data_IF_003706844759
#
_entry.id   IF_003706844759
#
_cell.length_a   1.000
_cell.length_b   1.000
_cell.length_c   1.000
_cell.angle_alpha   90.00
_cell.angle_beta   90.00
_cell.angle_gamma   90.00
#
_symmetry.space_group_name_H-M   'P 1'
#
loop_
_entity.id
_entity.type
_entity.pdbx_description
1 polymer ?
#
# COMPACT_ATOMS: atom_id res chain seq x y z
N UNK A 1 50.03 -19.61 36.95
CA UNK A 1 50.39 -20.68 37.76
C UNK A 1 50.29 -21.85 36.62
N UNK A 2 50.28 -22.63 35.90
CA UNK A 2 50.61 -24.03 34.84
C UNK A 2 49.38 -24.16 33.98
N UNK A 3 49.19 -24.44 33.03
CA UNK A 3 50.17 -25.42 31.88
C UNK A 3 49.47 -25.48 30.76
N UNK A 4 50.31 -25.07 29.14
CA UNK A 4 51.11 -25.43 28.42
C UNK A 4 50.30 -26.77 27.63
N UNK A 5 50.30 -26.67 26.15
CA UNK A 5 50.64 -27.68 25.56
C UNK A 5 49.24 -28.17 24.22
N UNK A 6 49.14 -28.12 22.91
CA UNK A 6 50.31 -28.32 22.32
C UNK A 6 49.81 -29.02 20.42
N UNK A 7 50.42 -28.23 19.86
CA UNK A 7 50.13 -27.79 18.12
C UNK A 7 50.42 -29.33 17.64
N UNK A 8 49.82 -29.75 16.40
CA UNK A 8 50.55 -30.14 15.21
C UNK A 8 49.70 -30.01 13.65
N UNK A 9 49.57 -29.48 12.95
CA UNK A 9 50.22 -29.63 11.74
C UNK A 9 49.85 -31.37 10.85
N UNK A 10 49.50 -30.95 9.55
CA UNK A 10 49.99 -30.68 8.28
C UNK A 10 49.91 -30.91 6.73
N UNK A 11 49.03 -30.70 5.90
CA UNK A 11 49.82 -30.69 4.75
C UNK A 11 49.01 -32.56 4.03
N UNK A 12 48.34 -31.94 3.07
CA UNK A 12 48.30 -32.40 1.51
C UNK A 12 48.63 -33.97 0.91
N UNK A 13 48.14 -34.27 -0.15
CA UNK A 13 48.31 -34.68 -1.58
C UNK A 13 47.24 -34.96 -2.73
N UNK A 14 47.55 -34.57 -3.24
CA UNK A 14 46.37 -34.31 -5.01
C UNK A 14 47.60 -35.65 -5.90
N UNK A 15 46.70 -36.25 -6.29
CA UNK A 15 47.58 -37.29 -7.59
C UNK A 15 46.10 -37.69 -8.57
N UNK A 16 45.99 -37.39 -9.59
CA UNK A 16 45.57 -38.08 -10.78
C UNK A 16 45.85 -39.06 -11.38
N UNK A 17 45.05 -39.57 -12.37
CA UNK A 17 45.00 -40.66 -13.30
C UNK A 17 44.49 -41.96 -12.73
N UNK A 18 43.98 -43.16 -13.77
CA UNK A 18 43.67 -43.41 -14.92
C UNK A 18 42.75 -44.97 -15.20
N UNK A 19 42.79 -45.04 -16.08
CA UNK A 19 41.42 -45.82 -16.72
C UNK A 19 41.74 -47.62 -16.50
N UNK A 20 40.60 -48.34 -16.29
CA UNK A 20 40.01 -49.15 -17.43
C UNK A 20 39.35 -50.36 -16.38
N UNK A 21 38.72 -51.37 -17.20
CA UNK A 21 37.51 -52.04 -16.86
C UNK A 21 37.07 -53.43 -16.21
N UNK A 22 36.41 -53.67 -15.66
CA UNK A 22 35.74 -54.96 -15.53
C UNK A 22 34.37 -55.30 -14.92
N UNK A 23 33.63 -56.00 -15.91
CA UNK A 23 31.55 -56.46 -15.62
C UNK A 23 32.18 -57.57 -14.15
N UNK A 24 30.60 -57.85 -13.87
CA UNK A 24 29.73 -57.82 -13.94
C UNK A 24 29.00 -57.75 -12.66
N UNK A 25 27.00 -58.03 -13.01
CA UNK A 25 26.81 -58.85 -11.58
C UNK A 25 25.96 -58.02 -10.74
N UNK A 26 24.31 -57.97 -10.50
CA UNK A 26 23.25 -57.97 -9.48
C UNK A 26 22.15 -56.73 -10.07
N UNK A 27 21.26 -57.36 -10.60
CA UNK A 27 19.66 -56.84 -10.76
C UNK A 27 19.27 -57.48 -9.39
N UNK A 28 19.01 -55.83 -8.97
CA UNK A 28 18.10 -56.09 -7.76
C UNK A 28 17.03 -55.07 -8.06
N UNK A 29 16.04 -55.02 -7.92
CA UNK A 29 14.50 -54.40 -8.68
C UNK A 29 14.57 -53.40 -7.51
N UNK A 30 13.88 -52.07 -7.85
CA UNK A 30 13.74 -51.36 -6.79
C UNK A 30 12.77 -50.28 -7.36
N UNK A 31 11.67 -50.57 -7.59
CA UNK A 31 10.57 -49.81 -8.40
C UNK A 31 10.13 -49.06 -7.44
N UNK A 32 10.73 -47.57 -7.38
CA UNK A 32 10.31 -46.45 -6.60
C UNK A 32 9.67 -45.58 -7.88
N UNK A 33 8.05 -45.80 -7.87
CA UNK A 33 7.52 -45.05 -9.05
C UNK A 33 8.19 -43.64 -8.96
N UNK A 34 8.67 -42.95 -9.55
CA UNK A 34 9.13 -41.71 -10.14
C UNK A 34 7.88 -41.12 -10.67
N UNK A 35 6.30 -40.96 -10.02
CA UNK A 35 5.29 -39.75 -10.90
C UNK A 35 6.42 -38.87 -12.08
N UNK A 36 6.12 -39.13 -13.42
CA UNK A 36 6.83 -38.23 -13.65
C UNK A 36 6.19 -36.98 -14.00
N UNK A 37 5.90 -35.71 -13.21
CA UNK A 37 5.28 -35.17 -13.18
C UNK A 37 5.03 -34.28 -14.74
N UNK A 38 4.20 -34.61 -15.46
CA UNK A 38 3.84 -34.01 -16.79
C UNK A 38 4.36 -32.44 -16.80
N UNK A 39 4.76 -32.04 -18.51
CA UNK A 39 5.29 -30.63 -18.33
C UNK A 39 4.18 -29.67 -18.26
N UNK A 40 4.28 -28.81 -17.05
CA UNK A 40 2.98 -27.61 -16.68
C UNK A 40 3.16 -27.01 -18.12
N UNK A 41 2.25 -27.11 -18.33
CA UNK A 41 1.71 -26.20 -20.04
C UNK A 41 0.98 -24.20 -18.86
N UNK A 42 2.21 -23.81 -19.39
CA UNK A 42 2.50 -22.35 -18.36
C UNK A 42 1.14 -21.98 -18.05
N UNK A 43 0.64 -21.17 -16.79
CA UNK A 43 -0.03 -21.25 -16.01
C UNK A 43 -0.91 -20.26 -16.31
N UNK A 44 -0.06 -19.14 -17.21
CA UNK A 44 -0.66 -18.03 -17.56
C UNK A 44 -1.32 -18.18 -19.06
N UNK A 45 -2.36 -17.93 -19.51
CA UNK A 45 -2.98 -18.12 -20.62
C UNK A 45 -2.66 -16.79 -21.69
N UNK A 46 -2.84 -16.81 -22.73
CA UNK A 46 -2.51 -15.48 -24.12
C UNK A 46 -3.01 -14.34 -23.42
N UNK A 47 -4.47 -14.93 -22.48
CA UNK A 47 -4.80 -13.30 -22.18
C UNK A 47 -4.09 -12.81 -20.94
N UNK A 48 -3.23 -13.24 -20.66
CA UNK A 48 -1.95 -12.96 -19.43
C UNK A 48 -2.38 -12.93 -18.27
N UNK A 49 -3.32 -13.95 -18.19
CA UNK A 49 -4.10 -14.29 -16.97
C UNK A 49 -4.06 -15.88 -16.50
N UNK A 50 -4.12 -16.20 -15.26
CA UNK A 50 -3.86 -17.52 -15.08
C UNK A 50 -5.33 -18.37 -15.36
N UNK A 51 -5.12 -19.52 -16.11
CA UNK A 51 -5.60 -20.13 -16.78
C UNK A 51 -7.39 -20.79 -16.33
N UNK A 52 -6.78 -20.94 -15.13
CA UNK A 52 -7.80 -21.21 -14.15
C UNK A 52 -8.81 -20.03 -13.84
N UNK A 53 -8.60 -18.95 -14.11
CA UNK A 53 -9.06 -17.77 -13.45
C UNK A 53 -8.71 -16.34 -14.63
N UNK A 54 -8.85 -17.31 -15.71
CA UNK A 54 -9.30 -16.40 -17.34
C UNK A 54 -10.65 -16.91 -18.11
N UNK A 55 -11.55 -15.67 -17.87
CA UNK A 55 -12.98 -15.50 -18.41
C UNK A 55 -12.60 -16.01 -20.04
N UNK A 56 -11.80 -15.38 -20.57
CA UNK A 56 -11.40 -15.50 -22.27
C UNK A 56 -11.15 -17.31 -22.18
N UNK A 57 -10.73 -17.69 -21.13
CA UNK A 57 -10.38 -19.27 -21.87
C UNK A 57 -11.58 -20.55 -21.48
N UNK A 58 -12.75 -19.89 -20.37
CA UNK A 58 -13.05 -20.45 -20.03
C UNK A 58 -12.42 -21.24 -19.00
N UNK A 59 -11.68 -20.34 -17.76
CA UNK A 59 -11.10 -21.00 -16.64
C UNK A 59 -12.40 -21.71 -15.54
N UNK A 60 -11.41 -22.81 -15.36
CA UNK A 60 -12.47 -23.75 -14.53
C UNK A 60 -12.60 -23.02 -12.73
N UNK A 61 -11.90 -22.37 -12.50
CA UNK A 61 -12.36 -20.92 -11.63
C UNK A 61 -13.16 -20.23 -11.82
N UNK A 62 -13.82 -19.63 -12.52
CA UNK A 62 -14.65 -18.55 -12.92
C UNK A 62 -15.77 -19.13 -13.25
N UNK A 63 -17.02 -18.40 -12.86
CA UNK A 63 -18.32 -18.72 -13.12
C UNK A 63 -19.47 -18.32 -13.50
N UNK A 64 -20.07 -18.98 -14.53
CA UNK A 64 -21.15 -18.14 -15.86
C UNK A 64 -21.44 -16.84 -14.98
N UNK A 65 -21.41 -16.21 -13.60
CA UNK A 65 -21.18 -14.70 -12.75
C UNK A 65 -20.20 -14.23 -13.24
N UNK A 66 -19.21 -14.47 -13.93
CA UNK A 66 -17.75 -13.61 -14.56
C UNK A 66 -16.69 -13.65 -12.95
N UNK A 67 -17.19 -14.37 -11.81
CA UNK A 67 -16.51 -14.05 -10.54
C UNK A 67 -15.56 -15.49 -10.14
N UNK A 68 -14.91 -15.42 -9.67
CA UNK A 68 -13.99 -16.88 -8.66
C UNK A 68 -15.07 -17.74 -8.20
N UNK A 69 -15.40 -18.63 -8.47
CA UNK A 69 -16.69 -20.04 -8.40
C UNK A 69 -16.11 -19.54 -6.88
N UNK A 70 -14.76 -19.64 -6.26
CA UNK A 70 -14.85 -20.05 -4.92
C UNK A 70 -15.65 -18.80 -3.62
N UNK A 71 -15.78 -17.49 -4.51
CA UNK A 71 -16.16 -16.80 -3.74
C UNK A 71 -17.38 -15.86 -4.07
N UNK A 72 -17.86 -16.88 -5.15
CA UNK A 72 -19.14 -16.08 -6.00
C UNK A 72 -20.66 -16.72 -5.29
N UNK A 73 -21.39 -15.54 -4.86
CA UNK A 73 -22.38 -16.00 -3.65
C UNK A 73 -23.12 -16.63 -4.66
N UNK A 74 -23.67 -16.15 -5.75
CA UNK A 74 -24.77 -17.17 -6.76
C UNK A 74 -24.63 -18.29 -7.09
N UNK A 75 -23.25 -18.45 -7.10
CA UNK A 75 -22.86 -20.00 -6.86
C UNK A 75 -22.71 -21.04 -6.15
N UNK A 76 -23.02 -20.00 -4.76
CA UNK A 76 -22.65 -21.05 -3.71
C UNK A 76 -21.47 -21.41 -3.03
N UNK A 77 -20.63 -20.28 -3.91
CA UNK A 77 -18.93 -20.62 -3.71
C UNK A 77 -18.14 -21.09 -2.17
N UNK A 78 -17.65 -21.92 -1.79
CA UNK A 78 -17.33 -22.65 -0.36
C UNK A 78 -16.68 -22.35 0.25
N UNK A 79 -15.92 -20.77 -0.28
CA UNK A 79 -15.30 -19.81 0.68
C UNK A 79 -16.37 -18.63 1.62
N UNK A 80 -17.61 -18.92 0.73
CA UNK A 80 -18.69 -17.69 1.15
C UNK A 80 -19.30 -18.36 2.58
N UNK A 81 -19.51 -17.66 3.61
CA UNK A 81 -20.68 -18.05 4.45
C UNK A 81 -22.24 -17.85 4.05
N UNK A 82 -23.20 -18.11 4.76
CA UNK A 82 -24.40 -17.75 4.84
C UNK A 82 -24.78 -16.26 5.54
N UNK A 83 -23.79 -15.36 5.69
CA UNK A 83 -23.31 -14.19 6.44
C UNK A 83 -22.97 -13.34 4.70
N UNK A 84 -23.37 -14.17 4.02
CA UNK A 84 -22.56 -13.02 2.52
C UNK A 84 -21.13 -12.49 2.64
N UNK A 85 -20.30 -13.18 3.69
CA UNK A 85 -18.81 -12.31 3.83
C UNK A 85 -17.74 -14.45 3.07
N UNK A 86 -16.66 -13.42 3.52
CA UNK A 86 -15.74 -14.62 2.74
C UNK A 86 -15.24 -15.67 4.42
N UNK A 87 -15.76 -16.90 4.71
CA UNK A 87 -15.76 -17.51 5.66
C UNK A 87 -14.40 -17.25 6.77
N UNK A 88 -13.48 -17.16 6.25
CA UNK A 88 -12.11 -17.11 6.74
C UNK A 88 -11.96 -15.22 7.72
N UNK A 89 -13.16 -14.61 6.84
CA UNK A 89 -13.02 -13.18 7.51
C UNK A 89 -14.43 -12.61 7.82
N UNK A 90 -14.96 -13.75 8.41
CA UNK A 90 -16.37 -13.65 9.09
C UNK A 90 -16.56 -13.97 10.66
N UNK A 91 -16.38 -12.85 11.14
CA UNK A 91 -16.59 -12.78 12.71
C UNK A 91 -17.54 -13.80 13.27
N UNK A 92 -18.69 -13.78 12.90
CA UNK A 92 -20.30 -14.48 13.59
C UNK A 92 -19.78 -15.87 12.76
N UNK A 93 -18.57 -16.44 11.88
CA UNK A 93 -18.57 -18.13 11.53
C UNK A 93 -17.22 -18.53 12.69
N UNK A 94 -16.57 -17.68 13.41
CA UNK A 94 -15.35 -17.90 13.73
C UNK A 94 -14.40 -17.65 12.98
N UNK A 95 -14.31 -17.05 11.79
CA UNK A 95 -13.39 -17.07 10.64
C UNK A 95 -12.11 -16.94 11.21
N UNK A 96 -11.30 -17.87 11.01
CA UNK A 96 -9.77 -18.37 11.01
C UNK A 96 -8.77 -16.70 11.07
N UNK A 97 -9.45 -15.74 10.11
CA UNK A 97 -8.76 -14.51 9.62
C UNK A 97 -9.44 -13.66 10.57
N UNK A 98 -10.30 -13.61 11.72
CA UNK A 98 -10.99 -12.60 12.59
C UNK A 98 -10.73 -12.69 14.19
N UNK A 99 -10.35 -12.06 14.76
CA UNK A 99 -10.35 -12.29 16.20
C UNK A 99 -11.48 -11.67 17.17
N UNK A 100 -11.50 -12.11 18.16
CA UNK A 100 -13.05 -11.53 18.84
C UNK A 100 -13.45 -10.43 19.36
N UNK A 101 -12.54 -9.65 19.31
CA UNK A 101 -12.37 -8.20 18.51
C UNK A 101 -12.87 -7.45 17.41
N UNK A 102 -13.30 -8.37 16.38
CA UNK A 102 -13.71 -8.14 15.21
C UNK A 102 -12.88 -7.57 14.25
N UNK A 103 -11.29 -7.78 14.56
CA UNK A 103 -10.17 -7.04 13.90
C UNK A 103 -9.33 -8.30 13.10
N UNK A 104 -8.87 -8.08 11.77
CA UNK A 104 -7.87 -9.17 11.13
C UNK A 104 -7.02 -9.67 12.44
N UNK A 105 -6.51 -10.95 12.78
CA UNK A 105 -6.07 -11.62 13.62
C UNK A 105 -4.70 -10.67 13.43
N UNK A 106 -3.86 -10.92 12.73
CA UNK A 106 -2.44 -10.47 12.17
C UNK A 106 -2.05 -8.83 12.80
N UNK A 107 -3.26 -8.31 12.47
CA UNK A 107 -3.21 -6.72 12.67
C UNK A 107 -3.92 -6.54 14.09
N UNK A 108 -4.47 -7.14 15.07
CA UNK A 108 -4.96 -6.93 16.39
C UNK A 108 -4.00 -6.79 17.16
N UNK A 109 -4.07 -5.36 18.07
CA UNK A 109 -2.64 -5.41 18.65
C UNK A 109 -3.00 -6.43 20.04
N UNK A 110 -4.29 -6.01 20.65
CA UNK A 110 -4.82 -7.13 21.47
C UNK A 110 -4.57 -8.63 21.81
N UNK A 111 -4.48 -8.98 20.36
CA UNK A 111 -4.37 -10.36 20.33
C UNK A 111 -2.69 -10.85 19.83
N UNK A 112 -1.97 -10.07 19.97
CA UNK A 112 -0.67 -9.97 19.50
C UNK A 112 -0.71 -10.26 18.13
N UNK A 113 -1.38 -9.81 17.14
CA UNK A 113 -1.13 -9.92 15.78
C UNK A 113 -0.07 -9.82 15.09
N UNK A 114 0.44 -11.29 14.34
CA UNK A 114 2.16 -11.02 14.36
C UNK A 114 3.29 -10.11 13.39
N UNK A 115 1.52 -9.23 12.71
CA UNK A 115 1.83 -8.36 11.74
C UNK A 115 2.33 -6.31 12.74
N UNK A 116 1.68 -6.77 13.81
CA UNK A 116 2.11 -5.22 14.76
C UNK A 116 3.05 -5.73 15.94
N UNK A 117 3.85 -4.95 16.28
CA UNK A 117 4.39 -4.50 17.30
C UNK A 117 4.15 -3.86 18.65
N UNK A 118 4.64 -4.09 20.10
CA UNK A 118 4.27 -3.56 20.97
C UNK A 118 3.76 -2.38 20.81
N UNK A 119 4.96 -1.64 20.03
CA UNK A 119 4.27 -0.03 20.12
C UNK A 119 2.59 0.25 18.87
N UNK A 120 2.45 -1.18 18.64
CA UNK A 120 1.24 -0.84 17.95
C UNK A 120 1.48 -0.37 16.23
N UNK A 121 2.40 -0.10 15.85
CA UNK A 121 2.46 0.09 14.77
C UNK A 121 3.38 -1.52 13.59
N UNK A 122 3.01 -1.33 12.16
CA UNK A 122 3.09 -2.50 11.91
C UNK A 122 4.97 -3.10 11.78
N UNK A 123 5.22 -3.92 12.04
CA UNK A 123 6.95 -4.45 12.98
C UNK A 123 7.28 -4.78 12.06
N UNK A 124 7.30 -4.75 10.62
CA UNK A 124 8.27 -4.19 9.88
C UNK A 124 8.64 -2.73 9.20
N UNK A 125 7.84 -1.81 9.63
CA UNK A 125 7.71 -0.26 9.65
C UNK A 125 7.97 0.44 11.12
N UNK A 126 8.16 -0.48 12.34
CA UNK A 126 8.56 0.19 13.59
C UNK A 126 10.10 0.25 13.55
N UNK A 127 10.63 1.23 13.79
CA UNK A 127 11.79 1.83 14.25
C UNK A 127 12.23 1.16 15.25
N UNK A 128 11.88 1.23 16.52
CA UNK A 128 11.84 0.68 17.78
C UNK A 128 11.76 -0.67 17.86
N UNK A 129 11.48 -1.35 17.26
CA UNK A 129 11.59 -2.73 16.80
C UNK A 129 12.92 -3.47 16.07
N UNK A 130 13.06 -2.29 15.33
CA UNK A 130 14.53 -2.95 13.92
C UNK A 130 13.83 -3.43 12.70
N UNK A 131 12.62 -2.89 12.50
CA UNK A 131 11.63 -3.53 11.46
C UNK A 131 12.54 -3.36 10.00
N UNK A 132 12.47 -4.64 9.57
CA UNK A 132 12.75 -4.24 8.37
C UNK A 132 12.82 -3.07 7.09
N UNK A 133 11.82 -2.35 7.08
CA UNK A 133 11.41 -2.12 6.31
C UNK A 133 11.81 -0.43 6.37
N UNK A 134 12.71 0.04 7.74
CA UNK A 134 13.16 1.11 8.43
C UNK A 134 14.83 1.01 8.14
N UNK A 135 15.71 1.64 8.10
CA UNK A 135 16.86 1.55 8.09
C UNK A 135 17.50 2.30 9.17
N UNK A 136 19.14 2.28 9.61
CA UNK A 136 19.19 3.25 10.46
C UNK A 136 18.96 4.68 10.77
N UNK A 137 18.96 4.76 9.83
CA UNK A 137 18.91 6.66 9.37
C UNK A 137 17.15 6.84 9.75
N UNK A 138 16.49 6.16 10.06
CA UNK A 138 15.08 6.29 10.33
C UNK A 138 13.86 6.41 9.32
N UNK A 139 14.90 6.45 8.26
CA UNK A 139 13.78 6.30 6.61
C UNK A 139 13.21 4.71 6.52
N UNK A 140 12.27 5.20 5.66
CA UNK A 140 11.92 3.91 4.73
C UNK A 140 13.06 3.56 4.12
N UNK A 141 14.09 2.24 4.68
CA UNK A 141 14.92 1.26 3.81
C UNK A 141 14.76 1.64 2.03
N UNK A 142 14.05 1.52 1.52
CA UNK A 142 13.59 1.51 0.03
C UNK A 142 13.77 3.02 -0.43
N UNK A 143 13.77 4.09 0.14
CA UNK A 143 13.71 5.42 -0.02
C UNK A 143 14.81 5.80 0.87
N UNK A 144 16.10 5.22 1.66
CA UNK A 144 17.08 5.84 1.80
C UNK A 144 17.99 5.78 1.47
N UNK A 145 18.67 7.15 0.44
CA UNK A 145 20.12 7.42 -0.33
C UNK A 145 20.90 6.68 0.22
N UNK A 146 21.12 7.01 1.72
CA UNK A 146 22.35 6.45 2.35
C UNK A 146 22.75 5.43 2.79
N UNK A 147 21.30 4.39 2.40
CA UNK A 147 21.59 2.94 2.52
C UNK A 147 21.39 2.05 1.03
N UNK A 148 21.15 3.22 -0.22
CA UNK A 148 21.06 2.48 -1.35
C UNK A 148 19.57 1.81 -2.11
N UNK A 149 19.04 2.55 -1.26
CA UNK A 149 17.50 2.44 -1.18
C UNK A 149 16.80 2.16 -2.38
N UNK A 150 16.42 0.64 -3.16
CA UNK A 150 15.78 0.50 -4.43
C UNK A 150 15.11 1.82 -4.79
N UNK A 151 14.30 2.33 -4.39
CA UNK A 151 13.31 3.83 -4.95
C UNK A 151 14.45 4.85 -5.51
N UNK A 152 15.64 5.24 -4.98
CA UNK A 152 16.21 6.13 -5.19
C UNK A 152 17.47 6.10 -6.16
N UNK A 153 17.56 6.92 -7.03
CA UNK A 153 19.00 6.54 -7.87
C UNK A 153 20.21 7.27 -7.09
N UNK A 154 21.57 6.64 -7.92
CA UNK A 154 22.55 7.57 -7.89
C UNK A 154 22.76 8.99 -7.61
N UNK A 155 21.71 9.29 -8.63
CA UNK A 155 21.19 11.23 -8.88
C UNK A 155 20.58 11.62 -7.24
N UNK A 156 20.15 10.94 -6.63
CA UNK A 156 19.78 11.00 -5.46
C UNK A 156 18.03 11.53 -5.58
N UNK A 157 17.68 10.85 -6.69
CA UNK A 157 16.41 11.41 -6.94
C UNK A 157 15.19 9.94 -6.66
N UNK A 158 13.73 9.87 -6.69
CA UNK A 158 13.33 9.07 -6.85
C UNK A 158 13.42 7.91 -8.18
N UNK A 159 13.76 6.86 -7.95
CA UNK A 159 14.17 6.36 -9.55
C UNK A 159 13.12 6.49 -10.45
N UNK A 160 11.55 6.18 -10.18
CA UNK A 160 10.74 6.18 -11.24
C UNK A 160 10.80 7.46 -11.91
N UNK A 161 11.01 9.14 -11.32
CA UNK A 161 10.67 10.29 -11.70
C UNK A 161 12.06 10.71 -11.81
N UNK A 162 13.28 9.53 -12.24
CA UNK A 162 14.97 10.26 -12.42
C UNK A 162 14.58 10.49 -14.08
N UNK A 163 15.07 11.84 -14.78
CA UNK A 163 15.10 11.79 -16.00
C UNK A 163 16.74 11.00 -16.63
N UNK A 164 17.53 11.11 -15.82
CA UNK A 164 18.75 11.07 -15.55
C UNK A 164 18.65 9.02 -15.76
N UNK A 165 17.48 8.78 -15.21
CA UNK A 165 17.68 6.92 -15.28
C UNK A 165 16.59 6.57 -16.03
N UNK A 166 15.71 7.62 -16.85
CA UNK A 166 14.92 7.15 -18.17
C UNK A 166 14.00 6.70 -17.05
N UNK A 167 13.47 7.22 -15.99
CA UNK A 167 12.48 6.90 -14.92
C UNK A 167 11.08 6.07 -15.48
N UNK A 168 10.61 5.25 -15.61
CA UNK A 168 9.55 5.19 -16.13
C UNK A 168 8.18 6.00 -15.76
N UNK A 169 8.00 6.95 -15.12
CA UNK A 169 7.30 7.59 -14.96
C UNK A 169 7.21 8.98 -15.77
N UNK A 170 8.50 9.45 -16.40
CA UNK A 170 9.06 10.20 -17.09
C UNK A 170 8.83 10.27 -18.71
N UNK A 171 8.22 11.05 -19.23
CA UNK A 171 8.44 11.54 -20.81
C UNK A 171 9.76 11.76 -21.21
N UNK A 172 9.91 11.52 -22.70
CA UNK A 172 10.97 11.98 -23.44
C UNK A 172 10.95 13.79 -23.29
N UNK A 173 9.69 14.59 -23.09
CA UNK A 173 9.37 15.75 -22.80
C UNK A 173 9.91 16.12 -21.16
N UNK A 174 10.75 15.53 -20.59
CA UNK A 174 10.89 15.63 -19.04
C UNK A 174 10.32 15.86 -18.36
N UNK A 175 8.90 15.69 -18.51
CA UNK A 175 7.25 15.56 -17.30
C UNK A 175 7.00 14.40 -17.15
N UNK A 176 6.31 14.28 -16.05
CA UNK A 176 5.58 13.41 -15.41
C UNK A 176 4.50 12.47 -16.58
N UNK A 177 4.85 11.37 -17.08
CA UNK A 177 4.30 10.61 -18.36
C UNK A 177 2.63 11.12 -17.88
N UNK A 178 2.06 10.90 -17.30
CA UNK A 178 0.74 10.92 -16.80
C UNK A 178 0.32 12.15 -16.87
N UNK A 179 0.89 13.58 -16.64
CA UNK A 179 0.16 14.67 -16.47
C UNK A 179 1.05 15.36 -18.25
N UNK A 180 1.48 14.72 -18.57
CA UNK A 180 2.37 15.51 -20.32
C UNK A 180 0.95 15.29 -21.51
N UNK A 181 0.53 16.49 -21.65
CA UNK A 181 0.05 16.92 -22.96
C UNK A 181 0.30 15.86 -24.17
N UNK A 182 1.92 16.32 -24.40
CA UNK A 182 2.38 15.52 -25.36
C UNK A 182 2.52 13.94 -25.63
N UNK A 183 2.25 13.09 -25.14
CA UNK A 183 2.24 11.75 -24.38
C UNK A 183 1.10 11.47 -24.16
N UNK A 184 0.09 12.20 -24.65
CA UNK A 184 -1.51 11.25 -24.23
C UNK A 184 -1.62 11.33 -22.42
N UNK A 185 -0.69 11.90 -21.81
CA UNK A 185 -1.01 11.11 -20.44
C UNK A 185 -2.34 11.50 -19.67
N UNK A 186 -2.42 10.20 -19.30
CA UNK A 186 -3.92 10.02 -18.85
C UNK A 186 -4.60 10.75 -17.42
N UNK A 187 -3.84 11.54 -17.08
CA UNK A 187 -4.43 12.88 -16.31
C UNK A 187 -4.34 14.06 -16.87
N UNK A 188 -4.13 13.98 -18.48
CA UNK A 188 -4.66 15.28 -18.89
C UNK A 188 -5.22 15.07 -20.42
N UNK A 189 -6.34 16.18 -20.63
CA UNK A 189 -7.05 15.79 -21.88
C UNK A 189 -6.32 16.37 -22.95
N UNK A 190 -7.28 16.48 -24.04
CA UNK A 190 -6.63 17.05 -25.83
C UNK A 190 -6.63 18.43 -25.66
N UNK A 191 -7.58 19.45 -24.55
CA UNK A 191 -7.46 20.50 -24.21
C UNK A 191 -6.50 21.37 -22.93
N UNK A 192 -5.46 20.11 -22.47
CA UNK A 192 -3.96 20.22 -22.14
C UNK A 192 -4.67 20.73 -20.62
N UNK A 193 -6.39 20.67 -19.76
CA UNK A 193 -6.95 20.41 -18.34
C UNK A 193 -6.46 19.14 -17.72
N UNK A 194 -6.17 19.14 -16.90
CA UNK A 194 -6.76 17.78 -15.98
C UNK A 194 -8.24 17.60 -16.16
N UNK A 195 -8.06 15.97 -16.67
CA UNK A 195 -9.21 15.46 -17.46
C UNK A 195 -10.35 15.38 -16.19
N UNK A 196 -10.44 14.69 -15.35
CA UNK A 196 -10.77 14.82 -14.45
C UNK A 196 -11.56 16.09 -13.77
N UNK A 197 -10.92 17.15 -13.95
CA UNK A 197 -11.69 18.86 -13.53
C UNK A 197 -12.15 19.26 -15.22
N UNK A 198 -11.84 18.46 -16.34
CA UNK A 198 -12.06 19.21 -17.49
C UNK A 198 -13.29 19.07 -18.59
N UNK A 199 -14.39 20.19 -17.83
CA UNK A 199 -15.75 20.17 -18.32
C UNK A 199 -16.29 19.44 -19.67
N UNK A 200 -15.19 20.41 -20.96
CA UNK A 200 -15.32 19.61 -22.64
C UNK A 200 -15.30 18.25 -22.51
N UNK A 201 -14.32 17.30 -21.65
CA UNK A 201 -14.67 16.17 -21.66
C UNK A 201 -15.26 15.17 -20.46
N UNK A 202 -16.06 15.95 -19.70
CA UNK A 202 -17.21 15.22 -18.94
C UNK A 202 -16.23 14.84 -17.92
N UNK A 203 -15.50 15.48 -17.78
CA UNK A 203 -14.49 15.55 -16.38
C UNK A 203 -14.97 15.04 -15.25
N UNK A 204 -14.80 13.58 -14.46
CA UNK A 204 -15.39 12.89 -13.50
C UNK A 204 -15.54 14.16 -11.86
N UNK A 205 -15.22 15.06 -12.00
CA UNK A 205 -14.85 15.71 -10.83
C UNK A 205 -16.15 16.95 -11.42
N UNK A 206 -16.25 17.62 -12.15
CA UNK A 206 -17.03 18.37 -12.89
C UNK A 206 -18.64 18.17 -13.38
N UNK A 207 -19.36 19.01 -12.39
CA UNK A 207 -20.85 18.48 -13.14
C UNK A 207 -21.41 19.11 -14.32
N UNK A 208 -22.67 18.88 -15.09
CA UNK A 208 -23.09 19.45 -16.38
C UNK A 208 -23.38 21.18 -16.23
N UNK A 209 -23.38 21.66 -14.87
CA UNK A 209 -23.17 22.95 -14.47
C UNK A 209 -21.74 23.80 -14.19
N UNK A 210 -20.79 22.98 -14.66
CA UNK A 210 -19.31 23.24 -14.99
C UNK A 210 -18.84 23.83 -13.36
N UNK A 211 -19.64 22.98 -11.87
CA UNK A 211 -19.67 23.53 -11.09
C UNK A 211 -18.47 22.24 -10.34
N UNK A 212 -17.66 21.92 -9.42
CA UNK A 212 -16.97 20.94 -8.81
C UNK A 212 -18.27 19.99 -8.34
N UNK A 213 -18.37 18.73 -8.97
CA UNK A 213 -19.56 18.22 -8.38
C UNK A 213 -19.77 17.67 -7.00
N UNK A 214 -18.43 17.33 -6.12
CA UNK A 214 -18.40 17.42 -4.40
C UNK A 214 -19.45 18.80 -4.02
N UNK A 215 -19.43 19.76 -4.79
CA UNK A 215 -19.96 21.35 -3.69
C UNK A 215 -20.66 21.44 -5.10
N UNK A 216 -21.43 21.09 -5.77
CA UNK A 216 -22.65 21.54 -6.52
C UNK A 216 -23.85 21.38 -6.15
N UNK A 217 -24.51 22.21 -5.29
CA UNK A 217 -25.78 22.22 -4.91
C UNK A 217 -27.00 21.74 -6.09
N UNK A 218 -26.75 22.01 -6.91
CA UNK A 218 -28.01 21.03 -8.40
C UNK A 218 -27.81 19.73 -8.41
N UNK A 219 -26.50 19.51 -7.86
CA UNK A 219 -25.95 17.79 -8.17
C UNK A 219 -26.25 16.96 -6.86
N UNK A 220 -26.73 17.80 -5.60
CA UNK A 220 -26.62 16.99 -4.96
C UNK A 220 -25.11 17.10 -3.93
N UNK A 221 -24.35 17.57 -4.47
CA UNK A 221 -22.56 17.13 -4.15
C UNK A 221 -22.78 16.96 -2.75
N UNK A 222 -21.60 16.04 -2.44
CA UNK A 222 -21.53 15.33 -1.07
C UNK A 222 -20.78 15.97 0.05
N UNK A 223 -20.24 17.21 -0.09
CA UNK A 223 -19.71 18.00 0.80
C UNK A 223 -21.19 19.51 0.97
N UNK A 224 -22.15 19.54 0.11
CA UNK A 224 -23.10 20.42 0.29
C UNK A 224 -24.63 19.71 0.70
N UNK A 225 -24.78 20.13 2.21
CA UNK A 225 -26.07 19.75 2.78
C UNK A 225 -27.34 20.65 2.00
N UNK A 226 -28.62 19.87 2.47
CA UNK A 226 -29.63 20.04 2.01
C UNK A 226 -29.78 21.90 2.04
N UNK A 227 -29.14 22.60 3.44
CA UNK A 227 -29.32 23.54 3.45
C UNK A 227 -28.39 24.65 2.84
N UNK A 228 -28.13 24.15 1.80
CA UNK A 228 -26.92 24.85 0.64
C UNK A 228 -25.95 25.07 1.68
N UNK A 229 -25.14 24.81 2.61
CA UNK A 229 -24.15 24.58 3.70
C UNK A 229 -22.97 23.79 3.41
N UNK A 230 -21.89 24.39 3.41
CA UNK A 230 -20.77 23.00 3.81
C UNK A 230 -21.30 22.23 4.63
N UNK A 231 -21.22 20.61 4.64
CA UNK A 231 -21.97 19.70 5.16
C UNK A 231 -21.05 19.75 6.65
N UNK A 232 -19.69 19.86 6.62
CA UNK A 232 -18.85 19.84 7.56
C UNK A 232 -19.56 21.27 8.21
N UNK A 233 -19.77 22.29 8.52
CA UNK A 233 -20.07 23.62 8.66
C UNK A 233 -21.55 23.84 9.01
N UNK A 234 -22.35 22.99 8.60
CA UNK A 234 -23.56 23.31 9.01
C UNK A 234 -24.08 22.48 10.38
N UNK A 235 -24.61 23.31 11.00
CA UNK A 235 -25.16 23.70 12.57
C UNK A 235 -26.10 21.72 12.48
N UNK A 236 -27.01 22.59 11.86
CA UNK A 236 -28.52 21.40 11.08
C UNK A 236 -27.97 20.30 10.58
N UNK A 237 -26.83 20.03 10.31
CA UNK A 237 -26.48 18.56 9.87
C UNK A 237 -25.34 17.73 10.70
N UNK A 238 -25.19 18.37 11.71
CA UNK A 238 -24.43 17.84 12.91
C UNK A 238 -22.93 18.18 12.14
N UNK A 239 -22.53 18.82 11.13
CA UNK A 239 -21.14 19.34 10.74
C UNK A 239 -19.77 19.14 11.56
N UNK A 240 -19.12 18.10 11.20
CA UNK A 240 -17.84 17.72 12.22
C UNK A 240 -17.07 19.23 12.42
N UNK A 241 -17.49 20.68 11.66
CA UNK A 241 -16.47 21.94 12.05
C UNK A 241 -17.22 22.36 13.56
N UNK A 242 -18.42 22.40 13.32
CA UNK A 242 -18.94 23.28 14.34
C UNK A 242 -19.61 22.23 15.44
N UNK A 243 -19.46 22.87 16.92
CA UNK A 243 -19.97 22.20 18.04
C UNK A 243 -20.83 22.38 18.72
N UNK A 244 -21.43 21.86 19.90
CA UNK A 244 -22.87 22.08 20.43
C UNK A 244 -23.23 23.37 20.23
N UNK A 245 -22.07 24.22 20.84
CA UNK A 245 -22.40 25.91 21.06
C UNK A 245 -22.24 26.27 19.96
N UNK A 246 -22.65 26.20 18.65
CA UNK A 246 -22.55 26.68 17.46
C UNK A 246 -21.33 27.72 16.55
N UNK A 247 -20.64 27.15 17.69
CA UNK A 247 -18.94 28.00 16.99
C UNK A 247 -18.32 26.90 15.93
N UNK A 248 -17.16 27.44 15.20
CA UNK A 248 -16.62 25.85 14.71
C UNK A 248 -15.62 25.76 16.14
N UNK A 249 -15.86 24.22 16.05
CA UNK A 249 -14.73 23.45 16.89
C UNK A 249 -13.26 23.63 17.42
N UNK A 250 -13.10 24.34 16.44
CA UNK A 250 -10.96 24.70 16.54
C UNK A 250 -10.80 25.87 17.10
N UNK A 251 -11.88 26.79 17.40
CA UNK A 251 -11.99 28.18 17.77
C UNK A 251 -12.84 27.99 18.97
N UNK A 252 -13.24 27.11 19.38
CA UNK A 252 -14.63 26.90 20.58
C UNK A 252 -14.18 26.95 21.57
N UNK A 253 -13.60 28.38 22.95
CA UNK A 253 -13.30 27.64 23.97
C UNK A 253 -13.51 26.95 25.16
N UNK A 254 -15.09 26.83 25.29
CA UNK A 254 -15.91 26.07 25.71
C UNK A 254 -15.46 24.29 25.23
N UNK A 255 -14.79 23.82 23.79
CA UNK A 255 -14.83 22.66 23.62
C UNK A 255 -13.09 22.52 23.60
N UNK A 256 -12.59 23.16 24.27
CA UNK A 256 -11.01 22.99 24.14
C UNK A 256 -10.47 23.33 22.97
N UNK A 257 -11.48 24.09 21.86
CA UNK A 257 -10.47 23.75 20.52
C UNK A 257 -9.18 24.35 20.43
N UNK A 258 -8.50 23.07 19.53
CA UNK A 258 -6.65 23.63 19.33
C UNK A 258 -6.32 24.80 18.99
N UNK A 259 -6.84 25.21 18.13
CA UNK A 259 -6.87 26.60 17.90
C UNK A 259 -6.62 27.86 18.78
N UNK A 260 -7.31 27.31 19.98
CA UNK A 260 -7.26 28.21 20.76
C UNK A 260 -5.99 28.25 21.67
N UNK A 261 -5.48 29.13 22.52
CA UNK A 261 -4.21 29.63 23.24
C UNK A 261 -4.45 29.20 24.53
N UNK A 262 -3.55 28.96 25.67
CA UNK A 262 -4.09 29.41 27.06
C UNK A 262 -4.84 30.47 27.20
N UNK A 263 -3.89 31.74 26.59
CA UNK A 263 -4.52 33.04 26.79
C UNK A 263 -5.87 33.27 26.37
N UNK A 264 -6.34 32.10 25.81
CA UNK A 264 -8.37 32.05 25.22
C UNK A 264 -8.44 32.83 24.35
N UNK A 265 -7.39 33.22 23.12
CA UNK A 265 -7.16 33.74 22.53
C UNK A 265 -6.83 32.68 21.07
N UNK A 266 -7.45 33.33 19.65
CA UNK A 266 -6.98 32.64 18.65
C UNK A 266 -5.38 32.19 18.33
N UNK A 267 -4.58 31.38 18.70
CA UNK A 267 -3.10 30.86 18.55
C UNK A 267 -2.52 31.47 17.41
N UNK A 268 -3.23 32.13 15.84
CA UNK A 268 -2.20 32.90 14.95
C UNK A 268 -2.75 34.25 15.37
N UNK A 269 -3.41 34.77 15.96
CA UNK A 269 -3.80 35.77 16.38
C UNK A 269 -3.43 36.46 18.11
N UNK A 270 -2.73 35.66 18.42
CA UNK A 270 -1.91 36.00 20.30
C UNK A 270 -0.81 36.56 19.77
N UNK A 271 -0.55 37.71 19.98
CA UNK A 271 0.78 38.46 20.37
C UNK A 271 1.80 37.92 21.16
N UNK A 272 1.38 37.10 22.01
CA UNK A 272 2.23 36.38 23.32
C UNK A 272 2.56 34.97 22.60
N UNK A 273 1.38 34.76 21.94
CA UNK A 273 2.05 33.26 21.56
C UNK A 273 2.47 33.50 19.94
N UNK A 274 3.08 34.56 19.55
CA UNK A 274 3.91 35.07 18.75
C UNK A 274 3.14 34.81 17.00
N UNK A 275 2.23 34.85 17.01
CA UNK A 275 1.09 34.91 15.46
C UNK A 275 1.66 35.60 14.59
N UNK A 276 2.66 35.00 13.98
CA UNK A 276 3.72 35.61 12.62
C UNK A 276 4.50 34.18 12.20
N UNK A 277 4.00 34.42 10.70
CA UNK A 277 5.16 33.31 9.91
C UNK A 277 6.63 32.99 10.45
N UNK A 278 6.40 31.69 10.83
CA UNK A 278 7.96 31.11 10.63
C UNK A 278 8.82 32.17 9.47
N UNK A 279 9.78 32.74 9.78
CA UNK A 279 10.95 33.38 9.12
C UNK A 279 11.72 32.65 9.51
N UNK A 280 12.27 31.59 8.78
CA UNK A 280 13.39 30.57 8.37
C UNK A 280 14.86 31.43 8.25
N UNK A 281 15.51 31.80 9.81
CA UNK A 281 16.72 32.43 9.85
C UNK A 281 17.65 31.15 9.16
N UNK A 282 18.07 30.66 8.18
CA UNK A 282 19.38 30.05 7.87
C UNK A 282 20.75 30.47 8.63
N UNK A 283 21.11 29.88 10.00
CA UNK A 283 22.58 30.13 10.31
C UNK A 283 23.11 30.59 9.36
N UNK A 284 23.89 31.62 9.23
CA UNK A 284 25.58 31.71 8.32
C UNK A 284 25.96 31.77 9.88
N UNK A 285 26.96 30.36 9.95
CA UNK A 285 28.78 30.44 10.71
C UNK A 285 29.46 29.10 9.34
#
# INVERSE_FOLDING_TARGET
MSAAGGSRSSKRRRLEGSDEAREEGGEERNAKGTKKRSPTRGSTCEHGRQRSVCKGCGGSGICEHGRVRSVCKECGGGSICEHGRIRSQCKGCGGASICEHGRIRSVCKECGGSSICEHGQQRSQCKGCGGSGICEHGRRRSQCKGCGGSSICEHGRVRSVCKECGGGSICEHGRIRSKCKGCGGSGICEHGRIRSTCKGCGGGSICEHGRVRSVCKGCGGSSICEHGRRRSQCKGCGGSSICEHGRIRSICKECGGGSICEHGRVRSRCKECGGGSSRYKQGRS
#
